data_IF_898352198592
#
_entry.id   IF_898352198592
#
_cell.length_a   1.000
_cell.length_b   1.000
_cell.length_c   1.000
_cell.angle_alpha   90.00
_cell.angle_beta   90.00
_cell.angle_gamma   90.00
#
_symmetry.space_group_name_H-M   'P 1'
#
loop_
_entity.id
_entity.type
_entity.pdbx_description
1 polymer ?
#
# COMPACT_ATOMS: atom_id res chain seq x y z
N UNK A 1 -30.07 -25.84 -53.88
CA UNK A 1 -29.80 -24.70 -52.86
C UNK A 1 -29.86 -25.38 -51.71
N UNK A 2 -29.27 -24.87 -50.93
CA UNK A 2 -29.96 -24.45 -49.00
C UNK A 2 -29.07 -25.43 -48.61
N UNK A 3 -27.47 -24.97 -48.24
CA UNK A 3 -26.92 -25.14 -46.67
C UNK A 3 -27.68 -25.91 -45.37
N UNK A 4 -26.90 -26.79 -44.88
CA UNK A 4 -26.77 -26.79 -43.58
C UNK A 4 -26.05 -27.07 -43.13
N UNK A 5 -25.04 -26.14 -42.76
CA UNK A 5 -23.64 -26.32 -41.47
C UNK A 5 -23.92 -26.98 -40.17
N UNK A 6 -23.21 -28.43 -39.67
CA UNK A 6 -23.22 -28.15 -38.36
C UNK A 6 -22.83 -29.02 -37.60
N UNK A 7 -21.69 -28.66 -36.96
CA UNK A 7 -20.78 -29.55 -35.89
C UNK A 7 -19.19 -29.69 -36.20
N UNK A 8 -18.50 -28.71 -35.73
CA UNK A 8 -17.12 -28.78 -35.25
C UNK A 8 -16.87 -28.10 -33.82
N UNK A 9 -17.14 -28.35 -33.10
CA UNK A 9 -17.32 -27.84 -31.41
C UNK A 9 -15.77 -27.62 -31.08
N UNK A 10 -15.59 -27.05 -31.49
CA UNK A 10 -13.50 -26.51 -30.59
C UNK A 10 -13.72 -26.22 -29.32
N UNK A 11 -13.60 -27.22 -28.87
CA UNK A 11 -13.91 -26.83 -27.01
C UNK A 11 -11.77 -26.34 -26.80
N UNK A 12 -11.88 -24.90 -26.98
CA UNK A 12 -10.97 -24.41 -26.43
C UNK A 12 -10.15 -24.29 -24.80
N UNK A 13 -9.64 -25.30 -24.40
CA UNK A 13 -9.78 -25.52 -23.02
C UNK A 13 -8.76 -24.43 -22.60
N UNK A 14 -8.85 -23.00 -22.51
CA UNK A 14 -8.62 -21.83 -21.77
C UNK A 14 -8.33 -22.39 -20.46
N UNK A 15 -6.89 -23.10 -20.28
CA UNK A 15 -6.17 -22.90 -19.46
C UNK A 15 -5.79 -21.88 -18.47
N UNK A 16 -5.74 -21.51 -17.75
CA UNK A 16 -6.02 -20.29 -16.81
C UNK A 16 -4.96 -21.04 -15.48
N UNK A 17 -3.46 -20.88 -15.88
CA UNK A 17 -2.38 -21.15 -15.07
C UNK A 17 -2.89 -19.70 -14.62
N UNK A 18 -3.19 -20.28 -13.21
CA UNK A 18 -3.01 -18.95 -12.14
C UNK A 18 -1.55 -18.89 -11.58
N UNK A 19 -0.85 -18.17 -11.99
CA UNK A 19 0.62 -17.43 -11.32
C UNK A 19 0.49 -17.54 -10.35
N UNK A 20 1.03 -17.92 -9.20
CA UNK A 20 1.07 -17.79 -7.88
C UNK A 20 2.24 -16.66 -7.97
N UNK A 21 1.94 -15.95 -7.77
CA UNK A 21 2.68 -14.32 -7.44
C UNK A 21 3.48 -14.89 -5.85
N UNK A 22 4.46 -15.60 -6.00
CA UNK A 22 5.24 -15.56 -4.75
C UNK A 22 5.37 -14.18 -4.31
N UNK A 23 4.32 -13.53 -2.87
CA UNK A 23 5.01 -12.17 -2.96
C UNK A 23 6.14 -12.35 -2.00
N UNK A 24 7.38 -12.11 -2.17
CA UNK A 24 8.67 -11.74 -2.23
C UNK A 24 8.80 -10.52 -0.88
N UNK A 25 7.64 -9.63 -1.17
CA UNK A 25 7.47 -8.61 -0.07
C UNK A 25 6.64 -8.79 0.86
N UNK A 26 6.59 -8.32 2.81
CA UNK A 26 6.09 -8.77 2.95
C UNK A 26 5.59 -7.35 4.01
N UNK A 27 4.36 -7.04 4.52
CA UNK A 27 3.90 -6.21 5.00
C UNK A 27 4.13 -6.52 6.90
N UNK A 28 4.75 -5.90 7.59
CA UNK A 28 5.24 -6.09 8.65
C UNK A 28 4.08 -5.16 9.79
N UNK A 29 3.98 -4.08 9.41
CA UNK A 29 2.62 -2.99 10.02
C UNK A 29 2.58 -2.33 9.39
N UNK A 30 1.62 -1.41 9.71
CA UNK A 30 1.49 -0.30 8.91
C UNK A 30 0.12 0.57 9.46
N UNK A 31 -0.44 2.03 8.93
CA UNK A 31 -1.99 2.34 9.49
C UNK A 31 -1.93 3.40 8.59
N UNK A 32 -3.39 3.96 8.36
CA UNK A 32 -3.31 5.16 7.53
C UNK A 32 -3.84 6.17 8.26
N UNK A 33 -3.54 7.25 8.89
CA UNK A 33 -3.44 8.53 9.40
C UNK A 33 -5.09 8.81 9.20
N UNK A 34 -5.58 8.83 10.64
CA UNK A 34 -7.11 9.34 10.68
C UNK A 34 -7.02 10.77 10.55
N UNK A 35 -7.73 11.86 9.64
CA UNK A 35 -7.75 13.07 9.82
C UNK A 35 -9.31 13.72 10.33
N UNK A 36 -9.38 14.47 10.54
CA UNK A 36 -10.77 15.37 11.02
C UNK A 36 -11.31 15.33 9.42
N UNK A 37 -12.51 15.16 9.14
CA UNK A 37 -13.46 14.91 8.20
C UNK A 37 -13.33 16.61 6.72
N UNK A 38 -13.06 17.28 7.52
CA UNK A 38 -12.77 18.93 6.89
C UNK A 38 -11.25 18.73 5.95
N UNK A 39 -10.66 17.83 6.54
CA UNK A 39 -9.42 17.83 5.93
C UNK A 39 -9.16 16.90 4.92
N UNK A 40 -8.96 16.93 3.25
CA UNK A 40 -9.20 16.25 2.44
C UNK A 40 -7.76 15.43 1.86
N UNK A 41 -6.93 15.49 2.73
CA UNK A 41 -5.77 14.67 2.20
C UNK A 41 -5.11 13.90 3.90
N UNK A 42 -4.68 12.86 3.36
CA UNK A 42 -4.07 11.94 4.83
C UNK A 42 -2.91 11.36 4.24
N UNK A 43 -1.67 10.58 4.97
CA UNK A 43 -0.55 9.86 4.84
C UNK A 43 -1.15 8.14 5.56
N UNK A 44 -0.33 7.45 4.57
CA UNK A 44 -0.18 6.23 4.98
C UNK A 44 0.91 5.62 5.13
N UNK A 45 1.08 5.05 6.58
CA UNK A 45 2.48 4.81 7.01
C UNK A 45 2.60 3.10 7.24
N UNK A 46 4.02 2.49 6.87
CA UNK A 46 3.73 1.10 6.68
C UNK A 46 5.49 0.38 6.70
N UNK A 47 5.50 -0.67 7.72
CA UNK A 47 6.90 -1.06 6.85
C UNK A 47 6.42 -2.42 5.75
N UNK A 48 7.56 -2.22 5.03
CA UNK A 48 7.62 -3.77 4.37
C UNK A 48 9.22 -4.80 4.62
N UNK A 49 9.06 -5.74 4.36
CA UNK A 49 10.41 -6.29 4.53
C UNK A 49 10.60 -7.33 3.26
N UNK A 50 11.72 -7.69 2.46
CA UNK A 50 11.84 -7.91 1.22
C UNK A 50 12.44 -9.72 1.61
N UNK A 51 12.00 -10.84 1.24
CA UNK A 51 12.24 -11.82 0.99
C UNK A 51 13.14 -12.37 -0.04
N UNK A 52 12.49 -11.09 -1.52
CA UNK A 52 13.56 -11.26 -2.75
C UNK A 52 14.60 -10.75 -3.18
N UNK A 53 14.88 -10.86 -4.42
CA UNK A 53 15.65 -9.56 -5.22
C UNK A 53 15.10 -8.13 -5.31
N UNK A 54 16.30 -7.30 -4.78
CA UNK A 54 16.19 -5.85 -4.72
C UNK A 54 14.90 -5.38 -5.75
N UNK A 55 14.09 -4.32 -5.17
CA UNK A 55 12.98 -4.14 -6.05
C UNK A 55 12.70 -2.86 -5.56
N UNK A 56 12.34 -1.59 -6.26
CA UNK A 56 11.75 -0.02 -6.03
C UNK A 56 10.18 -0.17 -5.95
N UNK A 57 9.59 0.51 -4.85
CA UNK A 57 8.11 0.97 -5.56
C UNK A 57 7.92 2.08 -5.87
N UNK A 58 7.10 1.72 -7.25
CA UNK A 58 7.60 3.10 -8.23
C UNK A 58 6.04 3.59 -8.32
N UNK A 59 4.73 3.11 -7.55
CA UNK A 59 3.55 3.50 -7.10
C UNK A 59 2.72 3.03 -6.39
N UNK A 60 1.50 3.64 -6.27
CA UNK A 60 0.71 3.10 -4.94
C UNK A 60 -0.68 3.75 -5.77
N UNK A 61 -1.67 2.60 -5.81
CA UNK A 61 -2.80 3.05 -5.74
C UNK A 61 -3.55 2.92 -4.88
N UNK A 62 -4.53 3.52 -4.63
CA UNK A 62 -6.33 3.24 -3.47
C UNK A 62 -7.60 3.59 -4.08
N UNK A 63 -8.82 2.84 -4.09
CA UNK A 63 -9.90 3.80 -4.10
C UNK A 63 -10.10 4.55 -3.11
N UNK A 64 -10.02 4.30 -2.20
CA UNK A 64 -10.44 5.97 -1.23
C UNK A 64 -10.03 7.18 -1.97
N UNK A 65 -9.24 7.48 -2.27
CA UNK A 65 -8.40 8.66 -2.87
C UNK A 65 -8.44 9.02 -4.07
N UNK A 66 -8.29 10.29 -4.92
CA UNK A 66 -7.68 10.26 -5.94
C UNK A 66 -6.73 10.19 -6.85
N UNK A 67 -5.72 10.40 -5.61
CA UNK A 67 -4.29 9.83 -5.73
C UNK A 67 -3.60 9.47 -4.92
N UNK A 68 -2.61 8.83 -4.97
CA UNK A 68 -1.41 8.14 -3.75
C UNK A 68 -0.23 8.39 -4.30
N UNK A 69 0.77 9.05 -3.69
CA UNK A 69 1.79 9.76 -3.83
C UNK A 69 2.77 9.30 -2.98
N UNK A 70 4.24 8.66 -3.34
CA UNK A 70 5.05 8.63 -2.40
C UNK A 70 6.36 10.00 -2.23
N UNK A 71 6.05 10.31 -0.81
CA UNK A 71 6.59 11.34 -0.26
C UNK A 71 8.02 11.20 0.54
N UNK A 72 8.54 12.12 0.69
CA UNK A 72 9.68 12.16 1.64
C UNK A 72 9.46 13.63 2.32
N UNK A 73 10.28 13.83 3.51
CA UNK A 73 10.94 14.83 4.16
C UNK A 73 12.29 14.89 3.98
N UNK A 74 12.75 16.73 3.50
CA UNK A 74 13.88 17.35 3.23
C UNK A 74 14.18 18.38 3.93
N UNK A 75 15.49 18.34 4.16
CA UNK A 75 15.80 19.51 5.11
C UNK A 75 16.28 20.51 4.11
N UNK A 76 15.84 21.72 3.75
CA UNK A 76 16.43 22.87 3.43
C UNK A 76 16.16 24.42 4.21
N UNK A 77 17.59 24.55 4.23
CA UNK A 77 18.11 26.20 4.76
C UNK A 77 17.20 26.15 5.95
N UNK A 78 17.41 24.83 6.63
CA UNK A 78 16.43 24.78 8.35
C UNK A 78 15.05 24.92 8.17
N UNK A 79 14.67 24.30 6.96
CA UNK A 79 12.64 24.17 6.73
C UNK A 79 12.90 22.65 6.59
N UNK A 80 11.78 22.03 7.30
CA UNK A 80 11.37 20.70 6.76
C UNK A 80 10.39 20.97 5.84
N UNK A 81 10.77 20.73 4.68
CA UNK A 81 9.57 20.25 3.28
C UNK A 81 9.12 18.94 2.43
N UNK A 82 8.18 18.46 2.65
CA UNK A 82 7.71 17.63 1.85
C UNK A 82 8.22 17.64 0.12
N UNK A 83 8.76 16.38 -0.53
CA UNK A 83 9.08 16.60 -1.25
C UNK A 83 8.84 14.80 -1.92
N UNK A 84 7.80 15.22 -2.98
CA UNK A 84 7.80 14.30 -4.03
C UNK A 84 8.56 13.09 -4.38
N UNK A 85 8.88 11.92 -4.44
CA UNK A 85 9.80 10.46 -4.82
C UNK A 85 9.24 10.18 -6.00
N UNK A 86 9.76 9.54 -7.21
CA UNK A 86 9.66 9.05 -7.65
C UNK A 86 9.53 7.54 -7.86
N UNK A 87 10.71 7.01 -6.58
CA UNK A 87 10.72 5.42 -5.86
C UNK A 87 10.82 5.31 -4.83
N UNK A 88 10.80 4.36 -4.08
CA UNK A 88 12.14 3.80 -2.74
C UNK A 88 12.34 2.90 -3.43
N UNK A 89 13.29 2.18 -2.79
CA UNK A 89 14.12 1.36 -2.91
C UNK A 89 13.89 -0.09 -1.94
N UNK A 90 13.88 -0.57 -2.21
CA UNK A 90 13.27 -1.52 -1.27
C UNK A 90 14.97 -3.54 -1.58
N UNK A 91 15.84 -3.22 -0.63
CA UNK A 91 16.75 -4.00 -1.15
C UNK A 91 16.82 -5.72 -0.64
N UNK A 92 17.09 -6.49 -1.48
CA UNK A 92 17.32 -7.62 -0.56
C UNK A 92 17.19 -7.81 0.84
N UNK A 93 16.74 -9.09 1.07
CA UNK A 93 16.46 -8.98 2.80
C UNK A 93 16.58 -7.41 3.24
N UNK A 94 16.26 -6.26 2.69
CA UNK A 94 16.15 -4.90 3.08
C UNK A 94 14.54 -4.75 3.87
N UNK A 95 14.32 -3.68 4.49
CA UNK A 95 13.19 -3.23 4.81
C UNK A 95 13.27 -1.70 4.11
N UNK A 96 11.75 -1.43 3.85
CA UNK A 96 11.30 -0.10 3.54
C UNK A 96 10.57 0.72 4.67
N UNK A 97 10.94 1.29 5.49
CA UNK A 97 9.98 2.00 6.77
C UNK A 97 9.50 3.46 5.85
N UNK A 98 8.03 3.53 6.38
CA UNK A 98 7.46 4.70 5.92
C UNK A 98 7.01 4.94 7.42
N UNK A 99 7.15 6.34 7.51
CA UNK A 99 6.57 6.67 8.86
C UNK A 99 6.93 8.74 8.64
N UNK A 100 5.87 8.88 10.20
CA UNK A 100 5.44 10.16 10.21
C UNK A 100 7.12 11.30 9.64
N UNK A 101 8.16 10.78 10.07
CA UNK A 101 9.36 11.21 10.52
C UNK A 101 9.90 11.47 8.82
N UNK A 102 9.58 10.70 8.03
CA UNK A 102 10.54 10.55 6.91
C UNK A 102 9.47 10.27 5.85
N UNK A 103 10.17 8.86 4.89
CA UNK A 103 9.05 8.70 3.66
C UNK A 103 7.99 8.65 4.15
N UNK A 104 6.85 8.66 3.30
CA UNK A 104 5.36 8.21 3.54
C UNK A 104 4.66 8.41 2.21
N UNK A 105 2.84 7.26 2.47
CA UNK A 105 2.29 7.68 1.28
C UNK A 105 1.02 9.01 1.51
N UNK A 106 1.73 9.79 0.39
CA UNK A 106 0.23 11.23 1.19
C UNK A 106 -0.75 10.43 -0.07
N UNK A 107 -1.95 10.22 0.80
CA UNK A 107 -3.04 10.01 -0.04
C UNK A 107 -4.14 11.42 -0.38
N UNK A 108 -4.48 11.77 -1.85
CA UNK A 108 -5.07 13.17 -2.04
C UNK A 108 -6.34 12.73 -2.37
N UNK A 109 -6.79 13.55 -2.01
CA UNK A 109 -8.45 14.02 -2.89
C UNK A 109 -9.04 12.46 -2.02
N UNK A 110 -9.39 12.30 -0.60
CA UNK A 110 -9.97 11.63 -0.14
C UNK A 110 -11.92 12.09 -0.47
N UNK A 111 -12.34 10.88 -0.63
CA UNK A 111 -13.53 10.92 -1.88
C UNK A 111 -14.20 10.46 -0.82
N UNK A 112 -14.09 10.17 0.52
CA UNK A 112 -14.99 9.83 1.77
C UNK A 112 -13.97 10.45 3.25
N UNK A 113 -14.52 10.63 4.43
CA UNK A 113 -13.56 10.47 4.93
C UNK A 113 -13.49 9.51 5.57
N UNK A 114 -12.24 8.73 6.22
CA UNK A 114 -11.86 7.81 6.78
C UNK A 114 -12.62 7.62 8.45
N UNK A 115 -12.59 6.59 8.43
CA UNK A 115 -13.23 6.32 9.82
C UNK A 115 -12.59 5.61 10.86
N UNK A 116 -12.09 5.91 11.55
CA UNK A 116 -10.90 5.19 12.56
C UNK A 116 -11.44 3.52 12.50
N UNK A 117 -10.66 2.62 12.37
CA UNK A 117 -10.90 1.04 12.89
C UNK A 117 -11.20 0.83 11.36
N UNK A 118 -11.16 1.27 10.24
CA UNK A 118 -11.70 1.05 8.73
C UNK A 118 -10.49 0.58 8.17
N UNK A 119 -10.77 -0.33 7.34
CA UNK A 119 -9.11 -0.65 6.35
C UNK A 119 -9.49 0.15 5.30
N UNK A 120 -8.44 0.31 4.98
CA UNK A 120 -7.63 0.54 3.77
C UNK A 120 -6.89 -0.08 2.98
N UNK A 121 -7.29 -0.13 1.25
CA UNK A 121 -6.40 -1.29 0.91
C UNK A 121 -5.26 -0.33 -0.08
N UNK A 122 -4.17 -0.76 -0.24
CA UNK A 122 -3.26 0.02 -1.41
C UNK A 122 -2.62 -1.15 -1.82
N UNK A 123 -2.76 -0.74 -3.36
CA UNK A 123 -1.71 -1.25 -4.39
C UNK A 123 -0.60 -0.85 -4.66
N UNK A 124 0.21 -1.75 -4.20
CA UNK A 124 1.99 -1.38 -4.40
C UNK A 124 2.13 -2.13 -5.95
N UNK A 125 2.53 -0.81 -6.28
CA UNK A 125 3.52 -1.38 -7.60
C UNK A 125 5.15 -1.19 -7.90
N UNK A 126 5.80 -2.41 -8.39
CA UNK A 126 7.16 -2.33 -8.06
C UNK A 126 7.36 -2.29 -9.54
N UNK A 127 8.68 -1.70 -10.04
CA UNK A 127 9.82 -1.55 -10.53
C UNK A 127 9.53 -2.60 -11.58
N UNK A 128 9.89 -3.90 -11.78
CA UNK A 128 9.84 -5.20 -11.79
C UNK A 128 7.96 -5.69 -12.49
N UNK A 129 7.43 -4.71 -12.19
CA UNK A 129 5.96 -4.98 -12.80
C UNK A 129 4.98 -5.91 -11.93
N UNK A 130 5.23 -6.20 -11.01
CA UNK A 130 4.54 -6.85 -9.63
C UNK A 130 3.76 -5.83 -8.73
N UNK A 131 2.24 -6.38 -8.43
CA UNK A 131 1.91 -5.59 -7.77
C UNK A 131 1.24 -6.36 -6.83
N UNK A 132 1.17 -5.75 -5.52
CA UNK A 132 0.62 -6.47 -3.65
C UNK A 132 -0.30 -5.57 -3.50
N UNK A 133 -1.12 -5.72 -3.24
CA UNK A 133 -2.35 -5.26 -2.21
C UNK A 133 -2.04 -5.54 -0.70
N UNK A 134 -1.89 -4.44 -0.36
CA UNK A 134 -2.18 -4.77 1.41
C UNK A 134 -3.15 -3.80 2.39
N UNK A 135 -3.96 -4.16 3.32
CA UNK A 135 -4.53 -3.62 4.18
C UNK A 135 -4.65 -2.99 5.29
N UNK A 136 -4.81 -1.80 5.38
CA UNK A 136 -3.88 -1.05 6.50
C UNK A 136 -4.99 -0.34 7.00
N UNK A 137 -5.19 -0.65 8.66
CA UNK A 137 -6.10 0.02 9.88
C UNK A 137 -5.68 1.49 9.63
N UNK A 138 -7.53 2.48 9.87
CA UNK A 138 -7.13 3.56 9.76
C UNK A 138 -7.14 3.65 11.47
N UNK A 139 -6.24 4.23 11.96
CA UNK A 139 -5.86 5.10 13.44
C UNK A 139 -5.60 6.42 13.11
N UNK A 140 -5.60 7.14 14.82
CA UNK A 140 -5.17 8.37 15.25
C UNK A 140 -3.99 8.51 15.60
N UNK A 141 -3.52 7.15 16.37
CA UNK A 141 -1.91 7.36 16.52
C UNK A 141 -1.19 5.88 15.97
N UNK A 142 0.06 5.93 15.82
CA UNK A 142 0.87 4.97 15.09
C UNK A 142 0.43 3.65 16.18
N UNK A 143 0.05 2.78 15.45
CA UNK A 143 -0.19 1.21 15.76
C UNK A 143 1.10 0.61 16.89
N UNK A 144 1.17 1.05 18.27
CA UNK A 144 1.88 0.73 18.99
C UNK A 144 1.51 -1.00 18.87
N UNK A 145 2.07 -1.75 19.15
CA UNK A 145 2.31 -3.56 19.03
C UNK A 145 1.17 -3.25 20.28
N UNK A 146 -0.50 -3.92 19.89
CA UNK A 146 -1.42 -5.12 20.37
C UNK A 146 -0.97 -5.89 20.29
N UNK A 147 0.13 -6.51 21.30
CA UNK A 147 0.17 -7.69 21.94
C UNK A 147 -0.01 -7.67 23.54
N UNK A 148 -0.33 -8.65 23.91
CA UNK A 148 -1.35 -8.50 25.45
C UNK A 148 -0.77 -8.25 26.20
N UNK A 149 -1.16 -7.69 27.34
CA UNK A 149 -0.97 -7.49 28.72
C UNK A 149 -1.57 -6.66 29.37
N UNK A 150 -3.08 -7.37 30.03
CA UNK A 150 -3.19 -6.50 31.23
C UNK A 150 -2.29 -6.38 32.19
N UNK A 151 -2.01 -4.86 32.88
CA UNK A 151 -1.01 -4.52 34.03
C UNK A 151 -2.17 -3.53 34.66
N UNK A 152 -3.01 -3.91 35.87
CA UNK A 152 -3.08 -3.00 37.04
C UNK A 152 -2.27 -2.13 37.12
N UNK A 153 -2.04 -0.83 37.69
CA UNK A 153 -1.67 0.07 38.54
C UNK A 153 -2.09 1.55 39.07
N UNK A 154 -2.96 1.76 39.80
CA UNK A 154 -2.73 3.03 40.64
C UNK A 154 -2.05 4.04 40.04
N UNK A 155 -2.67 5.47 40.73
CA UNK A 155 -2.76 6.33 41.42
C UNK A 155 -3.71 6.94 41.62
#
# INVERSE_FOLDING_TARGET
MKHIFKHAFNLVLLSCTSFSVLANVMLVDGYVRAMPPSVPNTAAYFNLMNHGPAVKLVAVTTDVANEAQLHTLVEENGVVKMRQQSSFNLEEHGHLTLAPSGDHIMLLGLKKPLVVGESVDLTLTFDNGTKQTISLMVSKQELANQDGGEHHHHH
#
